data_IF_984072597869
#
_entry.id   IF_984072597869
#
_cell.length_a   1.000
_cell.length_b   1.000
_cell.length_c   1.000
_cell.angle_alpha   90.00
_cell.angle_beta   90.00
_cell.angle_gamma   90.00
#
_symmetry.space_group_name_H-M   'P 1'
#
loop_
_entity.id
_entity.type
_entity.pdbx_description
1 polymer ?
#
# COMPACT_ATOMS: atom_id res chain seq x y z
N UNK A 1 -25.08 22.35 -50.24
CA UNK A 1 -25.24 20.95 -49.00
C UNK A 1 -24.96 20.27 -48.89
N UNK A 2 -24.01 19.63 -49.66
CA UNK A 2 -23.30 18.26 -49.26
C UNK A 2 -22.08 18.32 -48.11
N UNK A 3 -21.64 19.45 -47.93
CA UNK A 3 -20.73 19.91 -46.90
C UNK A 3 -21.76 20.09 -45.32
N UNK A 4 -22.46 20.49 -45.43
CA UNK A 4 -23.32 20.29 -44.30
C UNK A 4 -23.78 19.04 -43.46
N UNK A 5 -23.66 17.89 -44.46
CA UNK A 5 -23.98 16.67 -44.21
C UNK A 5 -22.99 15.76 -43.73
N UNK A 6 -21.97 16.13 -44.51
CA UNK A 6 -20.41 15.91 -43.85
C UNK A 6 -19.97 15.83 -42.70
N UNK A 7 -20.22 17.65 -42.78
CA UNK A 7 -20.10 17.98 -41.04
C UNK A 7 -20.68 17.12 -39.96
N UNK A 8 -22.21 16.98 -40.12
CA UNK A 8 -23.32 16.35 -39.54
C UNK A 8 -22.77 14.95 -39.12
N UNK A 9 -22.34 14.19 -39.76
CA UNK A 9 -21.61 12.92 -39.68
C UNK A 9 -20.71 12.76 -38.57
N UNK A 10 -19.73 13.31 -39.16
CA UNK A 10 -18.13 13.83 -38.40
C UNK A 10 -18.59 13.77 -36.90
N UNK A 11 -19.72 14.58 -36.71
CA UNK A 11 -19.82 15.31 -35.08
C UNK A 11 -20.71 13.55 -34.81
N UNK A 12 -21.27 13.28 -35.32
CA UNK A 12 -22.20 11.85 -34.87
C UNK A 12 -20.95 10.73 -34.64
N UNK A 13 -19.69 10.55 -35.49
CA UNK A 13 -19.09 9.85 -35.27
C UNK A 13 -18.24 10.02 -34.17
N UNK A 14 -17.89 11.40 -33.60
CA UNK A 14 -17.30 11.86 -32.89
C UNK A 14 -17.79 11.68 -31.27
N UNK A 15 -18.97 12.23 -31.60
CA UNK A 15 -19.97 11.65 -30.42
C UNK A 15 -19.81 10.22 -29.76
N UNK A 16 -19.97 9.80 -30.80
CA UNK A 16 -20.03 7.95 -30.33
C UNK A 16 -18.82 7.60 -29.81
N UNK A 17 -17.50 7.87 -30.16
CA UNK A 17 -15.97 8.00 -29.71
C UNK A 17 -15.95 8.36 -28.22
N UNK A 18 -16.38 9.81 -28.33
CA UNK A 18 -16.18 10.76 -26.73
C UNK A 18 -16.36 9.84 -25.24
N UNK A 19 -17.74 9.16 -25.49
CA UNK A 19 -17.42 8.32 -24.04
C UNK A 19 -16.42 7.11 -24.10
N UNK A 20 -15.67 6.39 -25.16
CA UNK A 20 -14.99 5.32 -24.45
C UNK A 20 -14.09 5.85 -24.40
N UNK A 21 -13.52 7.06 -24.98
CA UNK A 21 -12.16 8.10 -24.91
C UNK A 21 -12.13 8.51 -23.29
N UNK A 22 -13.26 8.75 -23.28
CA UNK A 22 -13.64 9.61 -21.66
C UNK A 22 -13.39 8.30 -20.98
N UNK A 23 -14.06 7.55 -20.84
CA UNK A 23 -13.77 6.13 -19.90
C UNK A 23 -12.37 5.43 -19.99
N UNK A 24 -11.22 5.36 -20.84
CA UNK A 24 -10.29 5.28 -20.85
C UNK A 24 -9.13 5.74 -20.33
N UNK A 25 -9.80 7.91 -20.29
CA UNK A 25 -8.67 8.99 -19.70
C UNK A 25 -8.99 8.02 -18.48
N UNK A 26 -10.27 8.14 -17.42
CA UNK A 26 -10.32 8.09 -16.48
C UNK A 26 -9.91 7.02 -15.53
N UNK A 27 -10.24 5.69 -16.45
CA UNK A 27 -9.89 4.56 -16.34
C UNK A 27 -8.33 4.13 -15.88
N UNK A 28 -7.67 4.59 -16.99
CA UNK A 28 -5.86 4.71 -16.83
C UNK A 28 -5.53 5.70 -15.91
N UNK A 29 -6.32 6.75 -15.22
CA UNK A 29 -5.53 7.89 -14.05
C UNK A 29 -6.31 6.83 -12.89
N UNK A 30 -7.38 6.00 -12.38
CA UNK A 30 -7.46 5.23 -11.42
C UNK A 30 -6.66 3.94 -11.39
N UNK A 31 -6.67 3.13 -12.84
CA UNK A 31 -5.58 2.66 -12.08
C UNK A 31 -4.46 2.12 -12.46
N UNK A 32 -3.94 3.55 -12.25
CA UNK A 32 -2.31 3.94 -12.37
C UNK A 32 -2.08 3.66 -10.74
N UNK A 33 -3.22 4.48 -9.91
CA UNK A 33 -2.83 4.49 -8.39
C UNK A 33 -3.20 3.38 -7.34
N UNK A 34 -4.19 2.57 -8.14
CA UNK A 34 -3.97 0.81 -7.91
C UNK A 34 -3.32 0.32 -7.53
N UNK A 35 -2.47 -0.03 -8.52
CA UNK A 35 -1.51 -0.65 -9.55
C UNK A 35 -0.47 -0.07 -8.78
N UNK A 36 0.26 1.27 -8.37
CA UNK A 36 1.50 1.58 -7.72
C UNK A 36 1.21 1.07 -5.86
N UNK A 37 -0.32 1.71 -5.53
CA UNK A 37 -0.14 0.65 -4.21
C UNK A 37 -0.24 -0.93 -4.14
N UNK A 38 -0.50 -1.60 -5.08
CA UNK A 38 -0.72 -2.76 -4.95
C UNK A 38 1.08 -3.23 -5.42
N UNK A 39 1.65 -3.14 -5.95
CA UNK A 39 2.77 -3.13 -6.19
C UNK A 39 3.69 -2.96 -5.26
N UNK A 40 3.69 -1.70 -4.22
CA UNK A 40 4.08 -1.46 -2.94
C UNK A 40 3.76 -2.46 -1.79
N UNK A 41 2.49 -2.94 -1.58
CA UNK A 41 2.24 -4.00 -1.10
C UNK A 41 3.05 -5.49 -1.38
N UNK A 42 2.98 -5.55 -2.32
CA UNK A 42 3.56 -7.02 -2.80
C UNK A 42 5.34 -6.94 -2.33
N UNK A 43 5.84 -5.88 -2.49
CA UNK A 43 7.19 -5.24 -1.97
C UNK A 43 7.95 -5.33 -0.69
N UNK A 44 6.61 -5.05 -0.05
CA UNK A 44 6.62 -5.10 1.85
C UNK A 44 6.77 -6.36 2.34
N UNK A 45 5.62 -7.06 1.45
CA UNK A 45 5.44 -8.45 2.03
C UNK A 45 6.38 -9.25 1.61
N UNK A 46 7.10 -8.68 0.62
CA UNK A 46 8.58 -9.92 0.29
C UNK A 46 9.42 -9.22 1.18
N UNK A 47 9.61 -8.35 1.35
CA UNK A 47 10.93 -7.35 2.36
C UNK A 47 10.57 -8.07 4.08
N UNK A 48 9.09 -8.37 4.20
CA UNK A 48 9.03 -9.12 5.40
C UNK A 48 9.27 -10.60 5.54
N UNK A 49 8.98 -11.19 4.44
CA UNK A 49 9.01 -12.59 4.25
C UNK A 49 10.81 -12.56 4.48
N UNK A 50 11.82 -11.62 3.97
CA UNK A 50 12.98 -12.00 4.32
C UNK A 50 13.58 -11.70 5.35
N UNK A 51 13.12 -10.70 5.83
CA UNK A 51 13.57 -10.14 7.57
C UNK A 51 12.35 -11.46 8.49
N UNK A 52 11.76 -12.07 8.34
CA UNK A 52 11.23 -13.15 9.04
C UNK A 52 12.22 -14.39 9.44
N UNK A 53 13.23 -14.92 8.10
CA UNK A 53 13.80 -15.97 8.21
C UNK A 53 15.10 -15.33 8.36
N UNK A 54 16.14 -16.23 9.42
CA UNK A 54 16.92 -16.79 9.95
C UNK A 54 18.51 -15.67 9.41
N UNK A 55 19.16 -14.84 10.54
CA UNK A 55 20.22 -13.79 9.76
C UNK A 55 21.26 -15.44 9.34
N UNK A 56 21.18 -14.89 8.26
CA UNK A 56 22.91 -15.69 7.48
C UNK A 56 23.59 -14.59 7.20
N UNK A 57 24.89 -14.83 7.40
CA UNK A 57 26.01 -13.85 6.97
C UNK A 57 26.16 -13.52 5.51
N UNK A 58 25.85 -14.10 4.90
CA UNK A 58 25.23 -14.13 3.33
C UNK A 58 24.31 -12.63 2.94
N UNK A 59 23.21 -12.75 3.86
CA UNK A 59 21.77 -12.14 3.29
C UNK A 59 22.23 -10.79 4.09
N UNK A 60 22.83 -10.23 4.32
CA UNK A 60 23.20 -8.45 5.02
C UNK A 60 22.76 -7.43 4.69
N UNK A 61 22.77 -7.84 2.56
CA UNK A 61 22.57 -6.73 1.35
C UNK A 61 20.85 -6.91 1.32
N UNK A 62 20.22 -8.21 1.57
CA UNK A 62 19.31 -8.31 1.55
C UNK A 62 18.26 -7.84 2.58
N UNK A 63 18.61 -8.06 3.46
CA UNK A 63 18.08 -7.71 4.92
C UNK A 63 18.13 -5.86 5.02
N UNK A 64 18.93 -5.25 4.34
CA UNK A 64 19.28 -4.06 4.22
C UNK A 64 17.82 -3.58 3.37
N UNK A 65 18.35 -4.16 2.11
CA UNK A 65 17.15 -3.84 1.31
C UNK A 65 15.76 -3.81 1.64
N UNK A 66 15.17 -5.07 2.27
CA UNK A 66 14.36 -5.50 3.04
C UNK A 66 13.42 -4.40 4.01
N UNK A 67 14.58 -3.79 4.95
CA UNK A 67 14.06 -2.51 5.39
C UNK A 67 13.96 -1.37 4.69
N UNK A 68 14.65 -1.31 3.67
CA UNK A 68 14.94 0.31 3.18
C UNK A 68 13.04 0.23 2.16
N UNK A 69 12.62 -1.29 1.76
CA UNK A 69 11.29 -0.98 1.07
C UNK A 69 10.32 -0.90 2.41
N UNK A 70 10.85 -1.45 3.76
CA UNK A 70 9.83 -0.81 4.78
C UNK A 70 9.64 0.55 5.30
N UNK A 71 10.79 1.01 5.08
CA UNK A 71 10.84 1.89 5.22
C UNK A 71 10.13 2.83 4.05
N UNK A 72 10.37 2.68 2.73
CA UNK A 72 10.04 3.97 2.06
C UNK A 72 8.55 3.76 1.30
N UNK A 73 7.77 2.39 1.66
CA UNK A 73 6.32 2.28 1.72
C UNK A 73 5.53 1.73 3.12
N UNK A 74 6.42 2.53 4.06
CA UNK A 74 5.62 2.55 5.95
C UNK A 74 4.82 4.36 5.82
N UNK A 75 3.41 4.46 6.15
CA UNK A 75 2.90 5.35 6.26
C UNK A 75 3.53 6.19 8.07
N UNK A 76 3.87 5.12 8.72
CA UNK A 76 4.59 5.69 9.70
C UNK A 76 6.21 5.73 9.50
N UNK A 77 6.69 6.72 10.29
CA UNK A 77 8.55 7.03 9.70
C UNK A 77 9.11 5.96 11.01
N UNK A 78 9.82 5.06 10.61
CA UNK A 78 10.55 4.25 11.00
C UNK A 78 12.39 5.09 11.38
N UNK A 79 12.66 4.94 12.72
CA UNK A 79 13.23 5.33 13.70
C UNK A 79 14.68 4.68 13.08
N UNK A 80 15.54 5.23 13.40
CA UNK A 80 17.24 4.25 13.27
C UNK A 80 17.70 3.72 13.74
N UNK A 81 16.72 3.55 14.84
CA UNK A 81 17.12 2.41 15.94
C UNK A 81 16.14 1.18 15.52
N UNK A 82 14.91 1.63 15.06
CA UNK A 82 14.29 0.65 14.28
C UNK A 82 14.42 -0.19 13.15
N UNK A 83 15.12 0.94 12.24
CA UNK A 83 16.24 0.27 10.73
C UNK A 83 17.25 -1.01 11.88
N UNK A 84 17.64 -0.71 12.33
CA UNK A 84 19.08 -1.98 13.19
C UNK A 84 18.02 -2.72 13.83
N UNK A 85 17.30 -2.88 14.31
CA UNK A 85 16.18 -4.11 15.06
C UNK A 85 15.82 -4.90 13.64
N UNK A 86 15.39 -4.39 12.51
CA UNK A 86 14.68 -4.95 11.76
C UNK A 86 16.02 -5.40 11.01
N UNK A 87 17.04 -5.30 10.53
CA UNK A 87 18.39 -5.80 10.07
C UNK A 87 19.01 -7.66 11.26
N UNK A 88 18.87 -6.92 12.24
CA UNK A 88 19.30 -8.26 13.09
C UNK A 88 18.72 -8.78 13.87
N UNK A 89 17.20 -8.71 14.01
CA UNK A 89 15.83 -9.92 13.79
C UNK A 89 14.82 -8.86 14.32
N UNK A 90 13.49 -9.08 13.45
CA UNK A 90 12.20 -9.40 14.06
C UNK A 90 12.12 -9.98 15.46
N UNK A 91 12.19 -9.10 16.84
CA UNK A 91 11.95 -10.38 17.68
C UNK A 91 10.70 -10.92 17.46
N UNK A 92 10.32 -12.32 17.72
CA UNK A 92 8.86 -12.77 17.53
C UNK A 92 8.29 -11.76 18.59
N UNK A 93 7.06 -11.12 17.57
CA UNK A 93 6.44 -10.70 19.07
C UNK A 93 5.55 -11.47 19.83
N UNK A 94 5.50 -10.89 21.31
CA UNK A 94 5.12 -11.16 22.30
C UNK A 94 3.99 -11.93 21.84
N UNK A 95 3.33 -12.94 22.11
CA UNK A 95 1.97 -14.35 22.15
C UNK A 95 0.93 -12.83 21.97
N UNK A 96 1.36 -11.54 22.62
CA UNK A 96 -0.14 -10.80 23.02
C UNK A 96 -0.08 -9.71 22.03
N UNK A 97 0.99 -9.29 21.04
CA UNK A 97 0.88 -8.49 20.54
C UNK A 97 -0.15 -8.00 19.29
N UNK A 98 -0.33 -9.62 18.90
CA UNK A 98 -1.46 -9.76 17.78
C UNK A 98 -3.04 -9.99 18.31
N UNK A 99 -3.02 -9.71 19.98
CA UNK A 99 -4.29 -9.81 20.28
C UNK A 99 -5.19 -8.20 20.21
N UNK A 100 -6.45 -8.50 19.43
CA UNK A 100 -6.96 -7.12 19.33
C UNK A 100 -7.20 -5.83 20.41
N UNK A 101 -6.68 -5.16 20.78
CA UNK A 101 -6.84 -3.86 21.75
C UNK A 101 -8.52 -4.66 21.95
N UNK A 102 -8.01 -4.83 23.38
CA UNK A 102 -9.28 -5.45 24.26
C UNK A 102 -10.21 -4.50 24.15
N UNK A 103 -11.38 -4.53 23.76
CA UNK A 103 -12.92 -3.61 23.71
C UNK A 103 -13.17 -3.14 25.38
N UNK A 104 -12.72 -3.77 26.04
CA UNK A 104 -12.80 -3.82 27.89
C UNK A 104 -12.09 -2.49 28.05
N UNK A 105 -10.69 -2.22 27.74
CA UNK A 105 -10.00 -1.02 28.30
C UNK A 105 -11.15 0.20 28.68
N UNK A 106 -11.89 0.01 27.60
CA UNK A 106 -13.04 1.75 27.82
C UNK A 106 -13.49 1.53 29.04
N UNK A 107 -14.15 0.11 29.08
CA UNK A 107 -15.66 -0.41 30.07
C UNK A 107 -14.54 -0.13 31.76
N UNK A 108 -13.51 -1.38 31.57
CA UNK A 108 -12.73 -0.85 32.72
C UNK A 108 -12.79 0.68 33.29
N UNK A 109 -12.07 1.47 32.67
CA UNK A 109 -11.88 2.93 33.17
C UNK A 109 -12.83 3.40 32.94
N UNK A 110 -14.03 3.44 32.49
CA UNK A 110 -15.51 4.03 32.81
C UNK A 110 -15.84 3.28 33.96
N UNK A 111 -15.83 2.12 34.58
CA UNK A 111 -16.35 1.38 36.07
C UNK A 111 -15.63 1.97 37.11
N UNK A 112 -14.13 2.40 37.05
CA UNK A 112 -13.05 2.51 37.98
C UNK A 112 -13.59 3.76 37.94
N UNK A 113 -13.59 4.80 36.97
CA UNK A 113 -14.42 6.26 37.07
C UNK A 113 -15.32 6.43 38.16
N UNK A 114 -16.17 5.54 37.82
CA UNK A 114 -17.96 5.16 38.32
C UNK A 114 -17.47 4.63 40.39
N UNK A 115 -16.59 4.76 40.76
CA UNK A 115 -16.32 3.97 41.86
C UNK A 115 -15.87 5.47 42.63
#
# INVERSE_FOLDING_TARGET
MKIFKKVNVMIQTLSVLAVPLLVAYFGANMQREVNNSRVGQEYVKLAIDILRKPPAANEMAMRSWAADIIIKYSPVGVSSEQRKLLMTSIPKPPPNAMQPIEPNLTERLVNELSE
#
